data_IF_782295909848
#
_entry.id   IF_782295909848
#
_cell.length_a   1.000
_cell.length_b   1.000
_cell.length_c   1.000
_cell.angle_alpha   90.00
_cell.angle_beta   90.00
_cell.angle_gamma   90.00
#
_symmetry.space_group_name_H-M   'P 1'
#
loop_
_entity.id
_entity.type
_entity.pdbx_description
1 polymer ?
#
# COMPACT_ATOMS: atom_id res chain seq x y z
N UNK A 1 5.63 37.75 1.61
CA UNK A 1 5.08 36.75 1.82
C UNK A 1 4.89 35.84 3.15
N UNK A 2 3.88 35.19 3.76
CA UNK A 2 4.42 34.69 5.17
C UNK A 2 4.15 32.93 4.82
N UNK A 3 5.07 32.27 4.83
CA UNK A 3 5.23 31.07 4.47
C UNK A 3 4.50 30.03 5.45
N UNK A 4 3.86 29.41 5.27
CA UNK A 4 2.95 28.07 6.24
C UNK A 4 4.68 27.34 7.34
N UNK A 5 4.65 27.64 8.40
CA UNK A 5 5.82 26.78 9.22
C UNK A 5 5.79 25.41 9.05
N UNK A 6 5.14 24.84 8.37
CA UNK A 6 5.13 23.55 7.81
C UNK A 6 6.34 23.49 6.99
N UNK A 7 6.53 24.84 6.11
CA UNK A 7 7.39 24.61 4.54
C UNK A 7 8.74 25.47 5.20
N UNK A 8 8.56 26.07 6.09
CA UNK A 8 10.08 26.49 6.98
C UNK A 8 11.25 26.09 6.78
N UNK A 9 11.51 24.53 7.13
CA UNK A 9 11.98 23.26 6.90
C UNK A 9 12.78 22.92 5.30
N UNK A 10 13.67 22.61 5.41
CA UNK A 10 14.34 22.29 4.22
C UNK A 10 13.83 21.27 3.66
N UNK A 11 13.82 20.93 2.32
CA UNK A 11 13.15 19.86 1.61
C UNK A 11 13.62 18.60 2.16
N UNK A 12 12.77 17.59 1.88
CA UNK A 12 13.93 16.07 2.24
C UNK A 12 14.91 15.77 1.29
N UNK A 13 15.98 15.77 1.24
CA UNK A 13 16.69 15.09 0.12
C UNK A 13 16.45 13.83 -0.84
N UNK A 14 17.47 13.31 -1.98
CA UNK A 14 17.14 12.26 -2.61
C UNK A 14 17.49 11.16 -1.70
N UNK A 15 18.51 11.33 -1.09
CA UNK A 15 18.91 10.15 -0.33
C UNK A 15 17.96 9.72 0.65
N UNK A 16 17.17 10.75 1.37
CA UNK A 16 15.98 10.56 2.58
C UNK A 16 15.19 9.57 2.08
N UNK A 17 14.61 10.10 0.85
CA UNK A 17 13.86 9.61 0.12
C UNK A 17 13.90 7.93 -0.22
N UNK A 18 15.23 8.06 -0.52
CA UNK A 18 16.13 6.34 -1.24
C UNK A 18 15.73 5.59 0.12
N UNK A 19 16.15 6.54 1.84
CA UNK A 19 15.85 5.28 2.46
C UNK A 19 14.58 5.09 2.82
N UNK A 20 13.15 6.17 2.92
CA UNK A 20 12.10 5.98 2.69
C UNK A 20 11.15 4.63 1.89
N UNK A 21 11.58 5.21 1.04
CA UNK A 21 11.07 4.18 0.11
C UNK A 21 11.50 2.28 0.12
N UNK A 22 12.84 2.42 0.39
CA UNK A 22 13.56 1.12 0.90
C UNK A 22 12.79 0.53 2.03
N UNK A 23 12.30 0.95 2.92
CA UNK A 23 11.91 0.87 4.45
C UNK A 23 10.23 0.40 4.15
N UNK A 24 9.43 1.56 2.94
CA UNK A 24 8.67 1.59 2.68
C UNK A 24 7.58 -0.35 2.02
N UNK A 25 9.16 -0.77 1.29
CA UNK A 25 8.75 -1.59 0.61
C UNK A 25 8.79 -2.89 1.25
N UNK A 26 9.27 -3.19 2.62
CA UNK A 26 9.52 -3.87 3.60
C UNK A 26 8.01 -4.40 4.07
N UNK A 27 7.42 -5.63 4.19
CA UNK A 27 5.71 -5.83 4.35
C UNK A 27 5.21 -5.70 5.48
N UNK A 28 5.79 -6.36 6.23
CA UNK A 28 5.07 -5.61 8.10
C UNK A 28 5.74 -4.47 8.39
N UNK A 29 7.19 -4.05 8.58
CA UNK A 29 7.93 -3.15 8.91
C UNK A 29 7.43 -1.53 8.33
N UNK A 30 7.76 -2.15 6.90
CA UNK A 30 7.04 -0.59 5.85
C UNK A 30 6.14 -0.28 5.79
N UNK A 31 4.57 -1.19 6.11
CA UNK A 31 3.08 -0.89 6.47
C UNK A 31 3.16 -0.25 7.67
N UNK A 32 3.85 -1.09 8.79
CA UNK A 32 4.02 0.07 10.60
C UNK A 32 4.72 1.33 10.01
N UNK A 33 5.30 1.67 9.61
CA UNK A 33 6.16 2.64 9.42
C UNK A 33 5.61 3.83 8.36
N UNK A 34 4.52 3.27 7.38
CA UNK A 34 3.70 4.41 6.69
C UNK A 34 2.54 4.96 7.76
N UNK A 35 1.86 4.17 8.51
CA UNK A 35 0.58 4.95 9.66
C UNK A 35 1.80 5.52 10.51
N UNK A 36 2.60 5.16 11.16
CA UNK A 36 3.60 5.81 11.61
C UNK A 36 3.74 7.48 11.49
N UNK A 37 4.41 8.12 9.81
CA UNK A 37 4.95 8.87 9.01
C UNK A 37 3.64 9.52 9.03
N UNK A 38 2.51 8.69 8.77
CA UNK A 38 0.88 9.68 8.63
C UNK A 38 0.44 10.19 9.38
N UNK A 39 0.72 9.61 10.57
CA UNK A 39 0.06 10.08 12.02
C UNK A 39 0.97 11.26 12.82
N UNK A 40 2.46 11.02 12.64
CA UNK A 40 3.29 11.00 13.95
C UNK A 40 3.22 12.68 13.43
N UNK A 41 3.42 13.81 14.67
CA UNK A 41 3.66 15.38 14.65
C UNK A 41 4.51 15.72 14.17
N UNK A 42 6.00 14.88 14.15
CA UNK A 42 7.29 14.89 14.37
C UNK A 42 7.88 14.46 12.96
N UNK A 43 6.89 13.98 12.30
CA UNK A 43 7.48 13.74 10.44
C UNK A 43 7.54 14.45 9.27
N UNK A 44 8.08 14.91 9.03
CA UNK A 44 7.85 16.36 7.85
C UNK A 44 6.63 15.81 7.03
N UNK A 45 5.92 17.47 6.77
CA UNK A 45 4.54 17.13 6.08
C UNK A 45 4.65 16.76 4.81
N UNK A 46 5.51 16.81 4.17
CA UNK A 46 5.71 16.13 2.74
C UNK A 46 5.73 14.82 3.13
N UNK A 47 6.30 14.03 3.71
CA UNK A 47 7.00 12.62 3.89
C UNK A 47 5.60 12.47 4.80
N UNK A 48 4.80 13.03 5.28
CA UNK A 48 3.57 12.40 6.08
C UNK A 48 2.49 12.64 5.16
N UNK A 49 2.26 13.33 4.13
CA UNK A 49 1.47 13.59 3.17
C UNK A 49 1.57 12.27 2.27
N UNK A 50 2.97 11.96 1.83
CA UNK A 50 3.40 10.69 0.87
C UNK A 50 2.49 9.91 1.42
N UNK A 51 2.76 9.44 2.76
CA UNK A 51 2.42 8.06 3.66
C UNK A 51 1.09 7.89 3.45
N UNK A 52 0.61 8.85 3.87
CA UNK A 52 -1.29 8.98 3.24
C UNK A 52 -1.62 7.98 2.23
N UNK A 53 -0.77 9.34 1.19
CA UNK A 53 -1.11 8.96 -0.50
C UNK A 53 -0.87 7.43 -0.30
N UNK A 54 0.04 7.04 -0.11
CA UNK A 54 0.52 5.20 -0.30
C UNK A 54 -0.65 4.24 0.36
N UNK A 55 -0.99 4.26 1.77
CA UNK A 55 -2.18 4.53 2.52
C UNK A 55 -3.27 4.25 1.85
N UNK A 56 -3.57 5.03 1.22
CA UNK A 56 -5.15 5.25 0.09
C UNK A 56 -5.22 4.52 -1.18
N UNK A 57 -3.57 4.55 -1.61
CA UNK A 57 -3.39 3.63 -2.63
C UNK A 57 -3.75 2.01 -2.68
N UNK A 58 -2.86 1.57 -1.44
CA UNK A 58 -2.60 0.38 -1.19
C UNK A 58 -4.29 -0.20 -0.66
N UNK A 59 -5.13 0.48 0.12
CA UNK A 59 -6.30 0.67 0.28
C UNK A 59 -7.33 0.25 -1.02
N UNK A 60 -6.94 1.19 -1.96
CA UNK A 60 -7.78 1.11 -2.90
C UNK A 60 -7.03 0.16 -4.17
N UNK A 61 -6.24 -0.10 -4.02
CA UNK A 61 -5.41 -1.35 -4.59
C UNK A 61 -5.66 -2.58 -4.43
N UNK A 62 -6.01 -2.65 -2.77
CA UNK A 62 -6.68 -4.18 -2.22
C UNK A 62 -8.24 -4.14 -2.45
N UNK A 63 -8.55 -2.95 -2.76
CA UNK A 63 -10.45 -3.66 -3.09
C UNK A 63 -10.13 -4.17 -4.46
N UNK A 64 -9.63 -3.00 -5.44
CA UNK A 64 -9.70 -3.57 -6.78
C UNK A 64 -9.13 -5.09 -6.84
N UNK A 65 -7.98 -5.44 -6.19
CA UNK A 65 -7.58 -6.49 -5.81
C UNK A 65 -8.54 -8.03 -6.01
N UNK A 66 -9.69 -7.49 -4.80
CA UNK A 66 -10.40 -8.52 -4.45
C UNK A 66 -11.34 -8.73 -5.65
N UNK A 67 -11.73 -7.27 -5.99
CA UNK A 67 -13.05 -7.48 -7.26
C UNK A 67 -12.42 -8.77 -8.43
N UNK A 68 -11.13 -7.69 -9.16
CA UNK A 68 -10.54 -9.05 -9.96
C UNK A 68 -10.15 -10.10 -9.34
N UNK A 69 -10.13 -10.08 -8.56
CA UNK A 69 -10.01 -11.93 -7.89
C UNK A 69 -11.03 -12.27 -7.92
N UNK A 70 -11.99 -11.97 -7.45
CA UNK A 70 -13.73 -12.58 -7.21
C UNK A 70 -13.72 -13.30 -8.52
N UNK A 71 -14.09 -11.63 -9.79
CA UNK A 71 -14.26 -12.08 -11.01
C UNK A 71 -13.83 -13.30 -11.74
N UNK A 72 -12.66 -13.40 -11.79
CA UNK A 72 -11.36 -14.08 -12.40
C UNK A 72 -11.76 -15.60 -11.83
N UNK A 73 -11.08 -15.66 -10.39
CA UNK A 73 -11.05 -16.62 -9.34
C UNK A 73 -12.15 -17.32 -9.83
N UNK A 74 -14.05 -16.98 -9.20
CA UNK A 74 -14.89 -17.56 -9.68
C UNK A 74 -15.38 -18.03 -10.30
N UNK A 75 -14.65 -17.68 -11.51
CA UNK A 75 -15.22 -18.23 -13.36
C UNK A 75 -14.22 -19.19 -13.12
N UNK A 76 -12.87 -19.44 -12.82
CA UNK A 76 -12.14 -20.81 -13.34
C UNK A 76 -12.29 -21.78 -12.20
N UNK A 77 -12.63 -21.07 -10.75
CA UNK A 77 -13.11 -22.56 -9.93
C UNK A 77 -14.24 -23.17 -10.32
N UNK A 78 -15.65 -22.50 -11.12
CA UNK A 78 -16.19 -22.97 -11.53
C UNK A 78 -16.03 -24.09 -12.94
N UNK A 79 -15.56 -23.81 -13.96
CA UNK A 79 -14.96 -24.62 -14.96
C UNK A 79 -13.80 -25.45 -14.76
N UNK A 80 -13.14 -25.08 -13.95
CA UNK A 80 -12.49 -25.96 -12.88
C UNK A 80 -13.19 -27.34 -12.44
N UNK A 81 -14.12 -27.11 -11.51
CA UNK A 81 -14.45 -28.15 -10.67
C UNK A 81 -15.97 -28.68 -11.45
N UNK A 82 -16.20 -28.30 -12.68
CA UNK A 82 -16.93 -29.00 -13.69
C UNK A 82 -15.98 -30.05 -14.17
N UNK A 83 -14.82 -30.27 -14.34
CA UNK A 83 -13.99 -31.02 -14.72
C UNK A 83 -13.15 -31.43 -13.84
N UNK A 84 -13.50 -31.77 -12.18
CA UNK A 84 -12.91 -32.68 -11.97
C UNK A 84 -14.17 -33.34 -11.35
N UNK A 85 -13.84 -34.90 -11.96
CA UNK A 85 -14.70 -36.14 -11.20
C UNK A 85 -14.37 -36.54 -10.02
N UNK A 86 -14.61 -36.10 -9.00
CA UNK A 86 -14.42 -36.61 -7.64
C UNK A 86 -14.42 -37.83 -7.41
N UNK A 87 -15.38 -38.98 -8.06
CA UNK A 87 -15.30 -40.72 -7.97
C UNK A 87 -13.30 -41.18 -8.00
N UNK A 88 -12.78 -40.28 -8.77
CA UNK A 88 -11.43 -40.82 -9.07
C UNK A 88 -10.58 -40.43 -8.40
N UNK A 89 -11.21 -40.02 -6.95
CA UNK A 89 -10.16 -40.14 -5.52
C UNK A 89 -10.65 -41.00 -4.79
N UNK A 90 -11.42 -42.00 -4.81
CA UNK A 90 -12.27 -42.85 -3.81
C UNK A 90 -11.01 -44.12 -4.16
#
# INVERSE_FOLDING_TARGET
MNIPEEFKNPPLTLGDWIINVLISKLPLIGFIMLIVWAVDKNTDVNKSNWAKSELILRLIGFVIGIIIFSVIGFGFFTAFSENVNWSDFD
#
